data_IF_221049489036
#
_entry.id   IF_221049489036
#
_cell.length_a   1.000
_cell.length_b   1.000
_cell.length_c   1.000
_cell.angle_alpha   90.00
_cell.angle_beta   90.00
_cell.angle_gamma   90.00
#
_symmetry.space_group_name_H-M   'P 1'
#
loop_
_entity.id
_entity.type
_entity.pdbx_description
1 polymer ?
#
# COMPACT_ATOMS: atom_id res chain seq x y z
N UNK A 1 48.66 -2.98 82.25
CA UNK A 1 50.00 -2.79 82.46
C UNK A 1 50.29 -1.31 81.78
N UNK A 2 50.14 -0.13 82.17
CA UNK A 2 50.48 1.27 81.72
C UNK A 2 52.11 0.58 81.22
N UNK A 3 52.26 1.29 79.67
CA UNK A 3 53.54 1.70 79.15
C UNK A 3 53.51 2.72 78.58
N UNK A 4 53.81 3.68 79.69
CA UNK A 4 54.25 5.12 79.54
C UNK A 4 55.74 5.17 78.91
N UNK A 5 56.02 5.36 77.41
CA UNK A 5 57.33 5.27 76.98
C UNK A 5 57.72 6.59 76.52
N UNK A 6 58.77 7.41 77.18
CA UNK A 6 59.79 8.17 77.08
C UNK A 6 60.20 8.85 75.97
N UNK A 7 59.65 10.13 74.54
CA UNK A 7 60.39 10.07 73.68
C UNK A 7 60.38 11.94 73.27
N UNK A 8 59.23 12.22 74.43
CA UNK A 8 58.80 13.90 73.87
C UNK A 8 60.14 14.98 73.71
N UNK A 9 60.94 14.72 74.99
CA UNK A 9 61.89 16.25 74.69
C UNK A 9 62.95 16.02 73.92
N UNK A 10 63.68 15.45 73.51
CA UNK A 10 64.62 15.38 72.50
C UNK A 10 64.62 15.76 71.19
N UNK A 11 63.20 14.94 70.73
CA UNK A 11 62.66 15.54 69.87
C UNK A 11 62.03 16.92 69.07
N UNK A 12 61.51 17.54 70.65
CA UNK A 12 60.75 19.06 70.55
C UNK A 12 62.23 19.69 70.43
N UNK A 13 63.13 19.80 71.17
CA UNK A 13 64.30 20.76 71.05
C UNK A 13 65.11 20.32 69.28
N UNK A 14 65.28 19.33 69.05
CA UNK A 14 66.21 18.81 67.46
C UNK A 14 64.76 19.66 66.20
N UNK A 15 63.12 19.66 66.53
CA UNK A 15 63.01 20.30 65.52
C UNK A 15 62.83 21.70 66.20
N UNK A 16 62.46 22.24 66.84
CA UNK A 16 63.07 23.42 67.17
C UNK A 16 64.19 24.24 66.73
N UNK A 17 65.24 23.42 66.60
CA UNK A 17 66.43 23.78 66.17
C UNK A 17 66.76 24.02 64.39
N UNK A 18 65.72 23.06 63.79
CA UNK A 18 65.57 23.08 62.42
C UNK A 18 64.41 23.51 61.88
N UNK A 19 63.50 24.29 63.20
CA UNK A 19 62.57 25.57 62.39
C UNK A 19 63.42 27.00 62.69
N UNK A 20 64.40 27.14 63.44
CA UNK A 20 65.25 28.49 63.54
C UNK A 20 66.00 28.43 62.67
N UNK A 21 66.95 27.12 62.29
CA UNK A 21 67.59 26.90 61.17
C UNK A 21 67.03 27.19 59.66
N UNK A 22 65.55 26.10 59.43
CA UNK A 22 64.66 27.03 58.25
C UNK A 22 64.22 28.51 58.43
N UNK A 23 63.84 29.12 59.57
CA UNK A 23 63.87 30.57 59.32
C UNK A 23 64.93 31.84 59.30
N UNK A 24 66.54 31.40 59.20
CA UNK A 24 67.42 32.08 59.12
C UNK A 24 67.86 31.57 57.80
N UNK A 25 67.70 30.49 57.25
CA UNK A 25 67.97 29.94 55.77
C UNK A 25 66.76 30.98 54.76
N UNK A 26 65.17 30.94 55.32
CA UNK A 26 63.87 31.20 54.01
C UNK A 26 64.44 33.08 54.09
N UNK A 27 64.81 33.34 54.96
CA UNK A 27 64.71 35.19 54.93
C UNK A 27 65.61 35.50 54.06
N UNK A 28 66.91 35.47 54.39
CA UNK A 28 67.81 36.13 53.62
C UNK A 28 67.68 35.32 51.70
N UNK A 29 67.01 34.21 51.85
CA UNK A 29 67.07 33.78 50.31
C UNK A 29 66.34 34.28 49.45
N UNK A 30 64.66 35.52 50.14
CA UNK A 30 63.77 35.38 49.54
C UNK A 30 64.09 36.96 49.25
N UNK A 31 64.87 37.81 50.70
CA UNK A 31 65.06 38.93 50.49
C UNK A 31 66.39 38.97 48.80
N UNK A 32 67.08 37.87 48.74
CA UNK A 32 67.72 38.37 47.62
C UNK A 32 67.08 37.71 46.10
N UNK A 33 66.12 37.05 46.51
CA UNK A 33 64.88 37.14 45.04
C UNK A 33 64.42 38.13 45.00
N UNK A 34 63.40 38.80 46.20
CA UNK A 34 63.09 39.83 46.09
C UNK A 34 63.73 41.60 45.39
N UNK A 35 65.09 41.20 45.86
CA UNK A 35 65.91 41.97 45.14
C UNK A 35 66.45 42.11 43.78
N UNK A 36 66.64 40.87 43.68
CA UNK A 36 66.79 40.19 41.56
C UNK A 36 65.53 40.56 41.04
N UNK A 37 64.04 40.64 41.22
CA UNK A 37 63.39 41.00 40.88
C UNK A 37 62.92 42.54 40.87
N UNK A 38 63.74 43.41 42.25
CA UNK A 38 63.43 44.57 42.20
C UNK A 38 64.32 45.53 41.05
N UNK A 39 65.75 44.92 40.88
CA UNK A 39 66.44 45.55 40.43
C UNK A 39 66.87 44.43 38.44
N UNK A 40 65.29 44.35 38.09
CA UNK A 40 65.41 43.60 37.08
C UNK A 40 66.19 42.57 36.12
N UNK A 41 67.03 41.68 36.99
CA UNK A 41 67.55 40.25 36.88
C UNK A 41 66.84 39.43 36.64
N UNK A 42 65.49 39.60 36.44
CA UNK A 42 64.99 38.41 35.91
C UNK A 42 64.89 37.73 35.01
N UNK A 43 66.53 36.96 34.20
CA UNK A 43 66.00 36.47 32.89
C UNK A 43 64.90 36.05 32.27
N UNK A 44 64.10 36.01 30.81
CA UNK A 44 62.99 35.77 30.07
C UNK A 44 62.30 34.61 30.70
N UNK A 45 61.63 34.07 31.58
CA UNK A 45 61.09 33.10 32.15
C UNK A 45 59.85 33.25 31.89
N UNK A 46 59.16 34.55 30.98
CA UNK A 46 57.79 34.46 30.47
C UNK A 46 57.07 33.44 29.32
N UNK A 47 57.68 33.23 28.44
CA UNK A 47 57.52 32.21 27.24
C UNK A 47 57.07 30.81 27.57
N UNK A 48 58.04 30.36 28.16
CA UNK A 48 57.55 28.81 28.35
C UNK A 48 56.53 28.71 29.91
N UNK A 49 56.16 29.20 29.84
CA UNK A 49 54.78 29.01 31.13
C UNK A 49 53.72 29.59 30.19
N UNK A 50 53.67 30.61 29.60
CA UNK A 50 52.50 30.64 28.23
C UNK A 50 52.03 29.62 27.37
N UNK A 51 53.03 28.73 26.95
CA UNK A 51 53.21 27.40 26.57
C UNK A 51 52.55 26.21 27.07
N UNK A 52 52.58 26.46 28.43
CA UNK A 52 52.88 25.22 29.04
C UNK A 52 50.86 25.41 29.72
N UNK A 53 50.45 26.57 29.73
CA UNK A 53 49.18 26.98 29.75
C UNK A 53 48.23 26.87 28.94
N UNK A 54 48.73 27.30 27.34
CA UNK A 54 47.91 26.77 26.12
C UNK A 54 47.99 25.14 26.04
N UNK A 55 49.00 24.47 26.85
CA UNK A 55 49.04 23.30 26.03
C UNK A 55 48.02 22.62 27.13
N UNK A 56 47.86 23.05 28.29
CA UNK A 56 47.15 22.55 29.62
C UNK A 56 45.38 22.81 29.08
N UNK A 57 45.24 23.95 28.42
CA UNK A 57 43.94 24.34 28.24
C UNK A 57 43.41 23.40 26.83
N UNK A 58 44.37 22.93 25.63
CA UNK A 58 43.98 22.45 24.56
C UNK A 58 44.31 20.53 25.42
N UNK A 59 44.47 19.99 26.09
CA UNK A 59 44.45 18.87 26.75
C UNK A 59 43.35 18.84 27.20
N UNK A 60 42.76 19.72 27.74
CA UNK A 60 41.53 19.93 28.88
C UNK A 60 40.50 19.71 27.55
N UNK A 61 40.30 20.59 26.93
CA UNK A 61 39.40 20.74 25.58
C UNK A 61 39.38 19.35 25.03
N UNK A 62 40.91 18.48 24.68
CA UNK A 62 40.60 16.95 24.02
C UNK A 62 40.34 16.22 25.00
N UNK A 63 40.64 16.53 26.31
CA UNK A 63 39.50 15.18 27.23
C UNK A 63 38.05 15.37 27.38
N UNK A 64 37.36 16.68 27.34
CA UNK A 64 36.09 16.61 26.90
C UNK A 64 35.57 16.32 26.07
N UNK A 65 36.25 16.50 24.46
CA UNK A 65 35.96 16.05 23.44
C UNK A 65 35.90 14.19 23.38
N UNK A 66 37.01 13.75 23.86
CA UNK A 66 36.68 12.22 24.07
C UNK A 66 35.57 11.78 25.03
N UNK A 67 35.51 12.61 26.29
CA UNK A 67 34.36 12.15 27.07
C UNK A 67 33.20 11.77 26.35
N UNK A 68 32.92 13.29 25.53
CA UNK A 68 31.58 13.62 24.86
C UNK A 68 31.33 12.44 23.44
N UNK A 69 32.44 11.78 23.16
CA UNK A 69 32.50 10.64 22.00
C UNK A 69 32.06 8.98 22.49
N UNK A 70 32.63 9.34 24.11
CA UNK A 70 32.37 7.91 24.93
C UNK A 70 30.96 8.20 25.05
N UNK A 71 30.06 9.39 25.50
CA UNK A 71 28.74 8.94 25.55
C UNK A 71 27.86 8.70 24.19
N UNK A 72 28.14 9.44 22.94
CA UNK A 72 28.08 9.49 21.61
C UNK A 72 27.99 7.85 21.59
N UNK A 73 28.92 7.09 21.82
CA UNK A 73 29.23 5.77 21.50
C UNK A 73 28.12 4.84 22.56
N UNK A 74 28.31 5.27 23.64
CA UNK A 74 27.21 4.21 24.31
C UNK A 74 25.40 4.70 23.97
N UNK A 75 25.80 5.99 23.39
CA UNK A 75 23.84 5.97 23.14
C UNK A 75 23.44 5.47 21.69
N UNK A 76 24.54 5.68 21.09
CA UNK A 76 24.48 4.59 19.85
C UNK A 76 24.30 3.25 19.85
N UNK A 77 25.09 2.67 20.87
CA UNK A 77 24.91 1.23 21.05
C UNK A 77 23.54 1.02 21.78
N UNK A 78 23.31 1.76 22.32
CA UNK A 78 21.72 1.47 23.45
C UNK A 78 20.58 1.55 21.73
N UNK A 79 20.70 2.77 21.36
CA UNK A 79 19.67 2.81 20.21
C UNK A 79 19.85 1.59 19.22
N UNK A 80 21.09 1.27 18.73
CA UNK A 80 21.23 0.01 17.82
C UNK A 80 20.76 -1.47 18.64
N UNK A 81 20.75 -1.70 19.91
CA UNK A 81 20.14 -2.87 20.58
C UNK A 81 18.32 -2.33 20.74
N UNK A 82 17.79 -1.09 20.37
CA UNK A 82 16.22 -1.02 20.41
C UNK A 82 15.84 -1.17 19.17
N UNK A 83 16.78 -0.95 17.73
CA UNK A 83 16.56 -1.47 16.53
C UNK A 83 16.39 -2.54 16.15
N UNK A 84 17.07 -3.46 17.25
CA UNK A 84 17.46 -5.10 16.95
C UNK A 84 16.00 -5.72 17.48
N UNK A 85 15.50 -5.08 18.50
CA UNK A 85 14.31 -5.74 18.97
C UNK A 85 13.38 -5.27 18.29
N UNK A 86 12.92 -3.89 17.60
CA UNK A 86 12.19 -3.90 17.12
C UNK A 86 12.10 -4.56 15.29
N UNK A 87 12.89 -4.68 14.81
CA UNK A 87 12.86 -5.20 13.51
C UNK A 87 12.94 -6.34 13.81
N UNK A 88 13.11 -7.20 15.39
CA UNK A 88 12.90 -8.95 15.33
C UNK A 88 10.91 -8.76 15.89
N UNK A 89 10.44 -7.85 16.40
CA UNK A 89 9.40 -8.10 16.53
C UNK A 89 8.53 -7.72 15.09
N UNK A 90 9.22 -6.54 14.12
CA UNK A 90 8.73 -6.39 13.15
C UNK A 90 8.50 -7.96 11.72
N UNK A 91 9.49 -9.04 12.12
CA UNK A 91 9.82 -9.92 11.77
C UNK A 91 8.50 -10.76 11.62
N UNK A 92 8.38 -11.03 13.63
CA UNK A 92 7.40 -11.75 13.83
C UNK A 92 6.16 -11.37 13.65
N UNK A 93 5.56 -10.25 13.35
CA UNK A 93 4.58 -9.38 12.96
C UNK A 93 4.42 -9.75 11.30
N UNK A 94 5.48 -9.50 10.75
CA UNK A 94 5.30 -10.27 9.19
C UNK A 94 4.87 -11.76 8.81
N UNK A 95 5.83 -12.21 9.76
CA UNK A 95 5.06 -14.21 9.95
C UNK A 95 3.74 -14.43 9.81
N UNK A 96 3.15 -13.65 11.21
CA UNK A 96 2.05 -14.14 11.83
C UNK A 96 1.05 -13.27 10.73
N UNK A 97 1.05 -12.29 9.72
CA UNK A 97 0.21 -11.88 8.83
C UNK A 97 0.26 -12.70 7.76
N UNK A 98 1.48 -13.05 7.95
CA UNK A 98 1.86 -14.02 6.18
C UNK A 98 0.90 -15.21 6.66
N UNK A 99 1.01 -16.09 8.00
CA UNK A 99 0.01 -17.24 8.03
C UNK A 99 -1.31 -16.69 7.97
N UNK A 100 -2.03 -15.69 8.75
CA UNK A 100 -3.27 -15.05 8.14
C UNK A 100 -3.60 -15.27 7.10
N UNK A 101 -3.01 -14.98 5.92
CA UNK A 101 -3.11 -14.64 4.74
C UNK A 101 -3.30 -15.68 3.94
N UNK A 102 -2.52 -16.68 4.52
CA UNK A 102 -2.63 -18.05 3.74
C UNK A 102 -3.74 -18.90 3.78
N UNK A 103 -4.00 -18.76 5.47
CA UNK A 103 -5.43 -19.25 6.39
C UNK A 103 -6.58 -18.68 5.35
N UNK A 104 -7.03 -16.96 5.30
CA UNK A 104 -7.83 -16.55 4.59
C UNK A 104 -7.73 -16.72 2.53
N UNK A 105 -6.70 -17.17 2.44
CA UNK A 105 -6.59 -17.86 0.57
C UNK A 105 -7.59 -19.07 0.53
N UNK A 106 -7.25 -20.25 1.55
CA UNK A 106 -7.38 -21.68 1.51
C UNK A 106 -9.05 -21.38 2.10
N UNK A 107 -9.39 -20.54 3.09
CA UNK A 107 -11.06 -20.37 3.52
C UNK A 107 -11.81 -19.96 1.99
N UNK A 108 -10.75 -18.62 1.23
CA UNK A 108 -11.78 -18.11 0.27
C UNK A 108 -11.45 -19.33 -0.86
N UNK A 109 -10.97 -20.48 -0.93
CA UNK A 109 -10.78 -21.53 -2.17
C UNK A 109 -11.96 -22.51 -2.01
N UNK A 110 -12.05 -22.44 -0.72
CA UNK A 110 -13.84 -23.69 -0.11
C UNK A 110 -14.48 -22.77 -0.33
N UNK A 111 -14.67 -21.23 -0.17
CA UNK A 111 -16.03 -20.68 -1.20
C UNK A 111 -16.20 -20.74 -2.33
N UNK A 112 -15.60 -20.46 -3.05
CA UNK A 112 -15.46 -20.50 -4.27
C UNK A 112 -15.28 -21.64 -4.95
N UNK A 113 -15.13 -22.53 -4.33
CA UNK A 113 -15.82 -24.09 -4.86
C UNK A 113 -17.16 -24.46 -4.56
N UNK A 114 -17.48 -24.07 -3.57
CA UNK A 114 -18.92 -24.26 -3.37
C UNK A 114 -19.77 -23.48 -3.57
N UNK A 115 -19.07 -22.17 -4.18
CA UNK A 115 -20.29 -21.72 -5.02
C UNK A 115 -20.40 -22.02 -6.14
N UNK A 116 -19.16 -22.76 -6.73
CA UNK A 116 -19.51 -23.26 -8.42
C UNK A 116 -20.40 -24.61 -7.92
N UNK A 117 -20.53 -25.53 -6.88
CA UNK A 117 -21.28 -26.80 -6.83
C UNK A 117 -22.58 -26.13 -6.52
N UNK A 118 -22.75 -24.66 -5.92
CA UNK A 118 -24.41 -24.61 -5.53
C UNK A 118 -24.90 -23.68 -6.79
N UNK A 119 -23.72 -23.52 -7.60
CA UNK A 119 -24.21 -22.53 -9.31
C UNK A 119 -24.64 -24.06 -10.19
N UNK A 120 -23.64 -25.06 -10.11
CA UNK A 120 -24.16 -26.14 -10.80
C UNK A 120 -25.69 -27.14 -10.63
N UNK A 121 -25.82 -26.83 -9.17
CA UNK A 121 -27.37 -27.37 -8.76
C UNK A 121 -28.45 -26.53 -9.12
N UNK A 122 -28.16 -25.18 -8.54
CA UNK A 122 -29.24 -23.98 -9.38
C UNK A 122 -29.40 -24.53 -10.73
N UNK A 123 -28.35 -24.64 -11.69
CA UNK A 123 -28.61 -24.71 -12.95
C UNK A 123 -29.44 -25.85 -13.39
N UNK A 124 -29.31 -27.05 -13.00
CA UNK A 124 -30.18 -28.53 -13.03
C UNK A 124 -31.59 -28.37 -12.59
N UNK A 125 -31.69 -27.36 -11.13
CA UNK A 125 -33.26 -26.93 -11.09
C UNK A 125 -33.73 -26.01 -11.99
N UNK A 126 -33.08 -25.04 -12.46
CA UNK A 126 -33.63 -24.26 -13.54
C UNK A 126 -34.06 -25.28 -15.02
N UNK A 127 -33.39 -25.96 -15.05
CA UNK A 127 -33.67 -27.12 -16.38
C UNK A 127 -35.16 -28.19 -16.08
N UNK A 128 -34.74 -28.53 -14.77
CA UNK A 128 -35.60 -29.44 -14.40
C UNK A 128 -37.28 -28.34 -14.39
N UNK A 129 -37.41 -27.30 -14.27
CA UNK A 129 -38.34 -26.26 -13.53
C UNK A 129 -38.80 -25.82 -15.11
N UNK A 130 -37.76 -25.44 -16.44
CA UNK A 130 -38.39 -25.40 -17.20
C UNK A 130 -39.20 -26.79 -18.02
N UNK A 131 -38.96 -27.91 -17.45
CA UNK A 131 -39.91 -29.23 -18.30
C UNK A 131 -41.30 -29.10 -17.69
N UNK A 132 -40.99 -28.66 -15.94
CA UNK A 132 -42.20 -28.71 -15.65
C UNK A 132 -43.09 -27.49 -16.21
N UNK A 133 -42.78 -26.39 -16.72
CA UNK A 133 -43.52 -25.67 -17.11
C UNK A 133 -44.49 -25.62 -18.42
N UNK A 134 -43.63 -26.70 -19.44
CA UNK A 134 -43.61 -27.00 -20.59
C UNK A 134 -44.97 -27.92 -21.00
N UNK A 135 -44.51 -29.04 -19.04
CA UNK A 135 -45.93 -29.86 -19.04
C UNK A 135 -47.00 -29.04 -18.56
N UNK A 136 -47.26 -28.26 -17.83
CA UNK A 136 -48.21 -27.76 -17.11
C UNK A 136 -48.74 -27.04 -18.37
N UNK A 137 -48.10 -25.65 -19.13
CA UNK A 137 -49.07 -25.37 -19.92
C UNK A 137 -49.68 -26.31 -21.25
N UNK A 138 -49.46 -27.65 -21.78
CA UNK A 138 -49.72 -28.87 -22.34
C UNK A 138 -51.16 -29.42 -21.68
N UNK A 139 -50.86 -29.67 -20.64
CA UNK A 139 -51.75 -30.30 -19.62
C UNK A 139 -52.91 -29.06 -19.49
N UNK A 140 -53.09 -27.70 -19.70
CA UNK A 140 -54.28 -26.35 -19.98
C UNK A 140 -54.52 -26.25 -21.35
N UNK A 141 -53.57 -26.55 -22.20
CA UNK A 141 -53.92 -26.66 -23.81
C UNK A 141 -55.18 -27.68 -24.05
N UNK A 142 -54.67 -29.18 -23.45
CA UNK A 142 -55.39 -29.80 -23.51
C UNK A 142 -56.95 -30.10 -23.03
N UNK A 143 -56.90 -29.53 -21.75
CA UNK A 143 -58.24 -28.94 -20.93
C UNK A 143 -59.11 -27.95 -21.73
N UNK A 144 -58.29 -27.07 -22.56
CA UNK A 144 -59.06 -26.19 -23.29
C UNK A 144 -59.84 -26.70 -24.33
N UNK A 145 -59.46 -28.24 -24.94
CA UNK A 145 -60.23 -28.45 -26.39
C UNK A 145 -61.32 -29.06 -25.52
N UNK A 146 -62.24 -28.65 -26.59
CA UNK A 146 -63.38 -29.53 -26.52
C UNK A 146 -63.33 -30.73 -27.47
N UNK A 147 -63.34 -31.86 -26.71
CA UNK A 147 -63.30 -33.21 -27.64
C UNK A 147 -62.74 -34.88 -27.06
N UNK A 148 -62.61 -35.54 -27.19
CA UNK A 148 -62.00 -37.13 -26.70
C UNK A 148 -60.82 -36.72 -26.94
N UNK A 149 -60.32 -36.64 -25.73
CA UNK A 149 -58.47 -36.90 -26.17
C UNK A 149 -57.46 -38.04 -26.84
N UNK A 150 -57.69 -38.37 -27.62
CA UNK A 150 -56.32 -39.68 -28.28
C UNK A 150 -55.40 -39.86 -27.68
N UNK A 151 -54.85 -40.82 -28.26
CA UNK A 151 -53.36 -41.26 -27.64
C UNK A 151 -52.48 -40.80 -28.76
N UNK A 152 -53.18 -40.63 -29.84
CA UNK A 152 -52.05 -39.69 -30.94
C UNK A 152 -51.99 -38.11 -30.54
N UNK A 153 -52.63 -37.84 -29.40
CA UNK A 153 -52.05 -36.46 -29.17
C UNK A 153 -51.14 -36.57 -28.02
N UNK A 154 -50.30 -37.50 -27.63
CA UNK A 154 -49.56 -37.53 -27.04
C UNK A 154 -48.02 -37.15 -27.69
N UNK A 155 -47.10 -35.98 -27.01
CA UNK A 155 -46.39 -35.32 -27.64
C UNK A 155 -44.86 -36.22 -28.29
N UNK A 156 -44.50 -36.48 -29.17
CA UNK A 156 -43.15 -37.15 -29.53
C UNK A 156 -42.19 -36.36 -28.90
N UNK A 157 -40.78 -37.41 -28.40
CA UNK A 157 -39.62 -36.70 -28.04
C UNK A 157 -39.10 -35.70 -28.81
N UNK A 158 -39.45 -35.28 -30.42
CA UNK A 158 -39.00 -34.09 -31.08
C UNK A 158 -40.11 -33.14 -30.63
N UNK A 159 -40.75 -33.39 -30.30
CA UNK A 159 -42.32 -31.72 -29.95
C UNK A 159 -41.99 -31.71 -28.53
N UNK A 160 -41.38 -32.25 -27.40
CA UNK A 160 -40.96 -32.28 -26.52
C UNK A 160 -39.52 -31.12 -26.92
N UNK A 161 -38.20 -31.48 -27.55
CA UNK A 161 -37.29 -30.90 -27.66
C UNK A 161 -37.79 -29.28 -28.39
N UNK A 162 -38.38 -29.48 -29.67
CA UNK A 162 -38.79 -27.88 -30.33
C UNK A 162 -39.30 -27.16 -28.98
N UNK A 163 -39.96 -27.69 -28.14
CA UNK A 163 -40.88 -26.87 -27.32
C UNK A 163 -39.67 -25.68 -26.48
N UNK A 164 -38.81 -26.43 -25.81
CA UNK A 164 -37.77 -26.24 -24.87
C UNK A 164 -36.61 -25.77 -25.22
N UNK A 165 -36.70 -25.51 -26.82
CA UNK A 165 -35.48 -24.17 -27.52
C UNK A 165 -36.34 -23.30 -27.87
N UNK A 166 -37.32 -23.23 -28.11
CA UNK A 166 -38.27 -22.05 -28.08
C UNK A 166 -38.71 -21.33 -27.04
N UNK A 167 -38.64 -21.96 -25.78
CA UNK A 167 -39.15 -21.41 -24.49
C UNK A 167 -37.62 -20.86 -23.69
N UNK A 168 -36.06 -21.65 -24.40
CA UNK A 168 -35.03 -20.82 -23.64
C UNK A 168 -35.18 -19.59 -24.43
N UNK A 169 -35.13 -19.31 -25.78
CA UNK A 169 -35.44 -17.79 -26.61
C UNK A 169 -36.33 -17.24 -25.27
N UNK A 170 -37.04 -17.49 -24.55
CA UNK A 170 -38.87 -16.71 -24.29
C UNK A 170 -37.70 -16.24 -22.49
N UNK A 171 -36.95 -17.65 -22.13
CA UNK A 171 -36.91 -17.57 -20.70
C UNK A 171 -35.26 -16.84 -20.56
N UNK A 172 -34.44 -16.67 -21.73
CA UNK A 172 -32.99 -15.41 -21.93
C UNK A 172 -33.50 -14.16 -22.03
N UNK A 173 -34.94 -14.13 -22.61
CA UNK A 173 -35.48 -13.12 -22.47
C UNK A 173 -35.97 -12.44 -20.95
N UNK A 174 -36.74 -13.29 -20.47
CA UNK A 174 -37.44 -13.28 -19.41
C UNK A 174 -36.11 -12.83 -17.86
N UNK A 175 -34.56 -13.74 -18.05
CA UNK A 175 -33.24 -13.70 -17.39
C UNK A 175 -32.73 -12.15 -17.85
N UNK A 176 -33.75 -11.53 -18.60
CA UNK A 176 -32.47 -10.32 -19.24
C UNK A 176 -33.20 -9.31 -18.61
N UNK A 177 -34.37 -8.87 -17.74
CA UNK A 177 -35.09 -8.08 -17.33
C UNK A 177 -33.67 -8.19 -15.61
N UNK A 178 -33.54 -7.17 -15.54
CA UNK A 178 -33.24 -6.81 -14.52
C UNK A 178 -34.49 -6.05 -13.76
N UNK A 179 -34.84 -7.15 -12.82
CA UNK A 179 -36.22 -6.67 -11.68
C UNK A 179 -34.92 -5.72 -10.83
N UNK A 180 -34.90 -4.68 -10.85
CA UNK A 180 -34.59 -3.79 -9.87
C UNK A 180 -34.40 -2.27 -10.56
N UNK A 181 -34.84 -1.48 -9.81
CA UNK A 181 -34.94 -0.03 -10.86
C UNK A 181 -33.64 0.55 -11.03
N UNK A 182 -33.03 0.29 -12.04
CA UNK A 182 -31.70 0.98 -12.63
C UNK A 182 -31.62 1.92 -12.36
N UNK A 183 -32.75 3.14 -12.07
CA UNK A 183 -32.80 4.65 -12.11
C UNK A 183 -32.36 4.86 -10.82
N UNK A 184 -33.08 3.96 -9.67
CA UNK A 184 -32.30 3.73 -8.14
C UNK A 184 -30.65 3.35 -7.69
N UNK A 185 -30.43 2.49 -8.61
CA UNK A 185 -28.95 2.11 -8.41
C UNK A 185 -28.18 2.80 -8.83
N UNK A 186 -28.45 3.69 -10.21
CA UNK A 186 -27.95 4.30 -10.78
C UNK A 186 -27.51 5.93 -9.71
N UNK A 187 -29.13 6.21 -9.45
CA UNK A 187 -28.78 7.20 -8.19
C UNK A 187 -27.58 7.04 -7.20
N UNK A 188 -27.86 5.52 -6.60
CA UNK A 188 -26.90 5.04 -5.82
C UNK A 188 -25.36 5.15 -5.98
N UNK A 189 -25.35 4.51 -7.02
CA UNK A 189 -23.77 4.41 -8.19
C UNK A 189 -23.18 6.15 -7.70
N UNK A 190 -23.91 6.94 -8.52
CA UNK A 190 -23.51 8.80 -8.54
C UNK A 190 -23.49 9.17 -6.97
N UNK A 191 -24.16 8.45 -5.72
CA UNK A 191 -23.57 9.50 -4.79
C UNK A 191 -22.15 8.08 -3.93
N UNK A 192 -22.19 7.03 -4.56
CA UNK A 192 -20.73 6.41 -3.57
C UNK A 192 -19.59 7.23 -4.56
N UNK A 193 -20.26 7.60 -5.87
CA UNK A 193 -18.84 7.58 -6.98
C UNK A 193 -18.64 9.55 -6.43
N UNK A 194 -19.67 10.46 -6.20
CA UNK A 194 -19.57 11.52 -5.36
C UNK A 194 -18.36 11.57 -4.12
N UNK A 195 -18.54 10.52 -3.26
CA UNK A 195 -18.09 10.13 -2.08
C UNK A 195 -16.58 9.05 -2.64
N UNK A 196 -16.21 8.74 -3.69
CA UNK A 196 -15.37 7.88 -4.28
C UNK A 196 -13.83 8.94 -4.23
N UNK A 197 -12.82 8.92 -3.76
CA UNK A 197 -11.59 9.43 -3.98
C UNK A 197 -10.83 9.45 -4.90
N UNK A 198 -10.96 8.19 -5.65
CA UNK A 198 -10.44 7.88 -7.30
C UNK A 198 -11.24 9.01 -8.02
N UNK A 199 -12.52 9.53 -7.75
CA UNK A 199 -12.77 10.23 -9.01
C UNK A 199 -11.97 11.61 -9.67
N UNK A 200 -11.24 12.10 -8.69
CA UNK A 200 -9.97 12.92 -9.35
C UNK A 200 -8.97 12.04 -10.10
N UNK A 201 -8.87 11.14 -9.81
CA UNK A 201 -7.78 10.90 -10.60
C UNK A 201 -7.37 10.68 -12.20
N UNK A 202 -6.50 11.10 -12.96
CA UNK A 202 -5.90 11.84 -14.07
C UNK A 202 -5.04 10.84 -14.66
N UNK A 203 -5.57 10.27 -15.44
CA UNK A 203 -4.02 9.76 -16.72
C UNK A 203 -4.31 10.57 -17.85
N UNK A 204 -2.49 10.85 -17.65
CA UNK A 204 -2.70 12.14 -19.08
C UNK A 204 -2.83 11.09 -20.69
N UNK A 205 -3.56 11.69 -21.30
CA UNK A 205 -3.54 11.68 -22.58
C UNK A 205 -4.99 10.42 -22.74
N UNK A 206 -5.64 10.21 -21.71
CA UNK A 206 -6.71 9.21 -21.71
C UNK A 206 -7.63 10.08 -20.91
N UNK A 207 -9.05 9.49 -21.84
CA UNK A 207 -10.04 10.09 -21.76
C UNK A 207 -10.37 8.80 -20.73
N UNK A 208 -10.67 8.64 -19.03
CA UNK A 208 -11.48 7.71 -18.51
C UNK A 208 -13.10 7.30 -18.37
N UNK A 209 -13.23 8.55 -19.22
CA UNK A 209 -15.03 8.35 -19.38
C UNK A 209 -15.50 6.91 -20.44
N UNK A 210 -14.30 6.58 -21.27
CA UNK A 210 -14.83 5.63 -22.19
C UNK A 210 -14.54 3.99 -21.30
N UNK A 211 -13.81 4.50 -20.53
CA UNK A 211 -12.94 3.12 -19.72
C UNK A 211 -14.00 2.74 -18.01
N UNK A 212 -13.83 3.92 -17.16
CA UNK A 212 -14.59 3.86 -15.97
C UNK A 212 -15.98 4.62 -16.17
N UNK A 213 -17.33 4.67 -15.09
CA UNK A 213 -18.86 4.93 -14.61
C UNK A 213 -18.35 6.62 -15.07
N UNK A 214 -19.06 6.81 -15.96
CA UNK A 214 -20.11 7.91 -16.21
C UNK A 214 -21.00 8.71 -15.64
N UNK A 215 -21.02 9.26 -14.39
CA UNK A 215 -22.30 9.99 -14.30
C UNK A 215 -23.05 10.66 -14.91
N UNK A 216 -22.43 11.18 -15.83
CA UNK A 216 -23.17 12.46 -17.03
C UNK A 216 -24.27 11.83 -18.21
N UNK A 217 -23.58 10.46 -18.43
CA UNK A 217 -23.76 9.47 -18.99
C UNK A 217 -25.25 8.69 -18.36
N UNK A 218 -26.52 9.58 -17.96
CA UNK A 218 -27.38 8.71 -17.28
C UNK A 218 -28.52 7.96 -18.36
N UNK A 219 -28.68 8.23 -19.95
CA UNK A 219 -28.86 7.35 -20.58
C UNK A 219 -28.59 5.87 -20.53
N UNK A 220 -27.49 5.59 -19.97
CA UNK A 220 -26.91 4.21 -20.16
C UNK A 220 -27.62 3.43 -18.86
N UNK A 221 -27.57 2.28 -19.83
CA UNK A 221 -28.26 1.34 -18.89
C UNK A 221 -27.37 0.88 -18.01
N UNK A 222 -27.49 0.67 -16.58
CA UNK A 222 -27.13 0.21 -15.68
C UNK A 222 -26.74 -1.16 -15.17
N UNK A 223 -25.57 -1.68 -15.01
CA UNK A 223 -24.73 -1.02 -14.81
C UNK A 223 -24.22 -0.40 -16.25
N UNK A 224 -22.71 -0.08 -16.10
CA UNK A 224 -22.52 1.02 -17.71
C UNK A 224 -21.77 0.15 -18.25
N UNK A 225 -22.32 -0.45 -19.85
CA UNK A 225 -21.35 -0.63 -20.61
C UNK A 225 -19.95 0.10 -21.01
N UNK A 226 -19.18 -0.02 -20.82
CA UNK A 226 -17.32 0.59 -21.12
C UNK A 226 -16.38 0.14 -22.02
N UNK A 227 -15.41 0.20 -22.77
CA UNK A 227 -14.29 -0.30 -23.15
C UNK A 227 -13.17 -0.66 -22.28
N UNK A 228 -13.48 -1.90 -22.48
CA UNK A 228 -11.82 -2.85 -22.01
C UNK A 228 -10.10 -2.31 -21.79
N UNK A 229 -9.74 -1.89 -21.15
CA UNK A 229 -8.49 -1.74 -21.40
C UNK A 229 -7.22 -2.79 -21.31
N UNK A 230 -7.50 -3.85 -21.84
CA UNK A 230 -7.28 -5.12 -22.15
C UNK A 230 -5.64 -5.45 -22.10
N UNK A 231 -5.03 -4.80 -22.92
CA UNK A 231 -3.46 -4.39 -22.98
C UNK A 231 -3.05 -3.06 -23.56
N UNK A 232 -1.99 -2.71 -23.38
CA UNK A 232 -1.27 -1.03 -23.75
C UNK A 232 -1.72 -0.94 -25.29
N UNK A 233 -1.73 -1.70 -26.26
CA UNK A 233 -1.88 -1.74 -27.50
C UNK A 233 -3.67 -1.08 -27.48
N UNK A 234 -4.30 -1.52 -26.80
CA UNK A 234 -5.75 -1.68 -26.87
C UNK A 234 -6.15 -0.27 -26.63
N UNK A 235 -5.47 -0.04 -25.32
CA UNK A 235 -5.95 1.31 -24.89
C UNK A 235 -5.29 2.54 -25.82
N UNK A 236 -4.03 2.37 -25.81
CA UNK A 236 -3.65 2.97 -27.70
C UNK A 236 -4.62 3.26 -28.52
N UNK A 237 -5.12 2.66 -29.11
CA UNK A 237 -5.90 1.99 -30.33
C UNK A 237 -7.19 2.84 -30.05
N UNK A 238 -8.02 2.56 -28.95
CA UNK A 238 -8.83 3.37 -28.23
C UNK A 238 -9.03 4.90 -28.16
N UNK A 239 -7.93 5.40 -27.80
CA UNK A 239 -7.48 6.87 -27.36
C UNK A 239 -7.27 7.58 -28.40
N UNK A 240 -6.37 6.70 -29.51
CA UNK A 240 -5.90 6.77 -31.24
C UNK A 240 -7.32 7.58 -31.69
N UNK A 241 -8.37 6.31 -31.97
CA UNK A 241 -9.44 6.50 -32.35
C UNK A 241 -10.37 7.74 -31.96
N UNK A 242 -10.58 7.76 -30.49
CA UNK A 242 -11.25 9.00 -29.92
C UNK A 242 -10.74 10.36 -30.09
N UNK A 243 -9.49 10.64 -30.02
CA UNK A 243 -8.90 11.84 -30.55
C UNK A 243 -9.06 12.08 -32.11
N UNK A 244 -8.88 10.68 -32.81
CA UNK A 244 -8.84 10.97 -34.40
C UNK A 244 -10.20 10.50 -35.54
N UNK A 245 -10.61 10.95 -34.80
CA UNK A 245 -12.21 10.08 -35.66
C UNK A 245 -12.39 10.01 -36.71
N UNK A 246 -12.03 10.92 -37.43
CA UNK A 246 -11.94 10.30 -38.84
C UNK A 246 -11.11 10.20 -39.52
N UNK A 247 -9.44 9.47 -39.39
CA UNK A 247 -8.36 9.74 -39.57
C UNK A 247 -8.57 8.00 -40.07
N UNK A 248 -7.64 8.29 -41.81
CA UNK A 248 -7.79 7.01 -42.47
C UNK A 248 -6.86 6.33 -41.66
N UNK A 249 -5.64 7.03 -40.69
CA UNK A 249 -4.71 6.20 -40.59
C UNK A 249 -4.66 5.41 -39.91
N UNK A 250 -3.87 3.71 -40.15
CA UNK A 250 -3.70 2.96 -39.44
C UNK A 250 -3.66 2.51 -37.90
N UNK A 251 -4.33 2.41 -36.57
CA UNK A 251 -3.52 2.53 -35.59
C UNK A 251 -2.79 1.01 -35.03
N UNK A 252 -2.88 0.80 -35.83
CA UNK A 252 -1.45 -0.62 -35.65
C UNK A 252 -0.15 -0.02 -36.11
N UNK A 253 -0.27 0.77 -37.25
CA UNK A 253 1.09 1.35 -38.31
C UNK A 253 1.73 2.87 -36.72
N UNK A 254 0.76 3.35 -36.32
CA UNK A 254 1.34 4.56 -35.52
C UNK A 254 1.71 4.14 -34.20
N UNK A 255 1.07 2.52 -33.78
CA UNK A 255 1.51 2.28 -32.45
C UNK A 255 2.93 1.92 -33.13
N UNK A 256 3.53 0.93 -33.42
CA UNK A 256 4.86 0.91 -34.13
C UNK A 256 6.04 1.70 -34.03
N UNK A 257 5.45 3.06 -34.41
CA UNK A 257 6.45 4.71 -34.42
C UNK A 257 6.43 4.95 -32.66
N UNK A 258 5.80 4.53 -31.48
CA UNK A 258 5.82 5.00 -30.71
C UNK A 258 6.65 4.71 -29.49
N UNK A 259 7.52 5.66 -29.37
CA UNK A 259 8.80 5.20 -28.84
C UNK A 259 8.58 4.87 -26.78
N UNK A 260 7.92 5.35 -26.51
CA UNK A 260 7.23 5.46 -25.20
C UNK A 260 6.02 4.33 -24.80
N UNK A 261 6.89 3.28 -25.27
CA UNK A 261 5.16 2.13 -24.82
C UNK A 261 5.07 1.70 -23.50
N UNK A 262 6.59 1.93 -22.56
CA UNK A 262 6.47 1.71 -21.20
C UNK A 262 5.29 2.63 -20.91
N UNK A 263 5.12 3.78 -21.05
CA UNK A 263 4.13 4.82 -20.37
C UNK A 263 2.84 4.13 -20.56
N UNK A 264 2.79 4.20 -22.04
CA UNK A 264 1.24 2.91 -22.08
C UNK A 264 0.98 2.24 -21.35
N UNK A 265 2.30 1.00 -21.04
CA UNK A 265 2.10 0.09 -19.92
C UNK A 265 1.31 0.53 -18.71
N UNK A 266 2.24 1.68 -17.85
CA UNK A 266 1.75 2.68 -16.93
C UNK A 266 0.43 3.05 -16.66
N UNK A 267 -0.13 3.53 -18.04
CA UNK A 267 -1.52 4.23 -18.31
C UNK A 267 -2.43 3.00 -18.43
N UNK A 268 -2.16 2.18 -19.10
CA UNK A 268 -2.78 0.87 -18.88
C UNK A 268 -3.14 0.53 -17.59
N UNK A 269 -2.38 0.12 -16.69
CA UNK A 269 -1.98 -0.58 -15.36
C UNK A 269 -2.81 0.07 -14.52
N UNK A 270 -3.06 1.14 -14.64
CA UNK A 270 -3.49 2.87 -14.05
C UNK A 270 -5.88 2.26 -14.14
N UNK A 271 -5.40 2.40 -15.68
CA UNK A 271 -6.92 1.77 -15.76
C UNK A 271 -7.73 0.81 -15.73
N UNK A 272 -6.59 -0.43 -15.62
CA UNK A 272 -7.27 -1.36 -15.60
C UNK A 272 -7.58 -1.66 -13.64
N UNK A 273 -6.01 -0.96 -13.16
CA UNK A 273 -6.99 -0.91 -11.20
C UNK A 273 -8.11 -0.13 -11.06
N UNK A 274 -8.58 0.83 -11.63
CA UNK A 274 -9.48 1.60 -11.57
C UNK A 274 -10.48 0.83 -12.26
N UNK A 275 -10.77 -0.04 -13.02
CA UNK A 275 -11.77 -0.71 -13.56
C UNK A 275 -11.99 -1.73 -13.07
N UNK A 276 -10.82 -2.42 -12.36
CA UNK A 276 -11.09 -3.63 -11.07
C UNK A 276 -12.05 -2.79 -10.38
N UNK A 277 -11.44 -1.86 -9.56
CA UNK A 277 -12.90 -1.35 -8.34
C UNK A 277 -13.82 -1.45 -8.81
N UNK A 278 -14.56 -0.29 -9.89
CA UNK A 278 -15.69 0.00 -10.33
C UNK A 278 -16.50 -1.54 -10.73
N UNK A 279 -16.02 -2.37 -11.42
CA UNK A 279 -16.48 -3.53 -11.78
C UNK A 279 -16.86 -4.58 -10.45
N UNK A 280 -15.88 -4.18 -9.43
CA UNK A 280 -16.61 -4.96 -8.14
C UNK A 280 -17.66 -3.89 -7.21
N UNK A 281 -17.75 -2.92 -7.59
CA UNK A 281 -19.06 -2.03 -7.08
C UNK A 281 -20.39 -2.48 -8.07
N UNK A 282 -19.91 -2.99 -9.30
CA UNK A 282 -21.00 -3.32 -10.46
C UNK A 282 -21.31 -2.04 -10.96
N UNK A 283 -20.90 -0.79 -11.16
CA UNK A 283 -20.82 0.08 -11.50
C UNK A 283 -20.71 0.38 -13.40
N UNK A 284 -19.86 -0.56 -13.78
CA UNK A 284 -19.66 -0.91 -15.28
C UNK A 284 -19.20 -2.50 -15.02
N UNK A 285 -19.64 -2.54 -16.75
CA UNK A 285 -19.36 -3.88 -17.40
C UNK A 285 -18.23 -3.83 -18.29
N UNK A 286 -17.14 -3.87 -18.49
CA UNK A 286 -16.08 -3.63 -19.44
C UNK A 286 -16.15 -4.77 -20.19
N UNK A 287 -15.91 -4.01 -21.67
CA UNK A 287 -16.42 -5.29 -22.41
C UNK A 287 -15.33 -4.56 -23.67
N UNK A 288 -14.99 -6.15 -24.56
CA UNK A 288 -13.68 -5.98 -25.55
C UNK A 288 -14.27 -5.72 -26.37
N UNK A 289 -13.43 -4.34 -27.55
CA UNK A 289 -14.10 -3.56 -28.48
C UNK A 289 -15.05 -4.76 -29.40
N UNK A 290 -14.38 -6.43 -29.92
CA UNK A 290 -15.09 -6.95 -30.82
C UNK A 290 -16.15 -7.91 -30.62
N UNK A 291 -16.63 -7.50 -29.26
CA UNK A 291 -18.12 -7.87 -29.10
C UNK A 291 -19.13 -6.98 -28.72
N UNK A 292 -18.84 -5.19 -28.97
CA UNK A 292 -20.04 -4.54 -29.04
C UNK A 292 -20.43 -4.58 -30.23
N UNK A 293 -21.66 -5.49 -30.52
CA UNK A 293 -22.30 -4.72 -31.38
C UNK A 293 -22.98 -3.51 -30.90
N UNK A 294 -22.76 -2.74 -32.09
CA UNK A 294 -23.87 -1.76 -32.16
C UNK A 294 -25.21 -2.65 -32.52
N UNK A 295 -26.12 -2.60 -31.52
CA UNK A 295 -27.66 -2.41 -31.61
C UNK A 295 -28.19 -1.57 -32.26
N UNK A 296 -28.73 -1.62 -33.69
CA UNK A 296 -29.64 -0.92 -34.25
C UNK A 296 -30.40 -0.14 -33.88
N UNK A 297 -30.25 1.33 -33.39
CA UNK A 297 -31.04 2.57 -32.88
C UNK A 297 -32.44 2.25 -33.69
N UNK A 298 -33.32 1.63 -33.04
CA UNK A 298 -34.58 1.88 -33.71
C UNK A 298 -35.51 2.87 -33.21
#
# INVERSE_FOLDING_TARGET
MQNSQPGSFMGQVQWQCQQQQRQQQGTGHWEQLNQRFQNGYVGNQAPEMDLVHKMAIEIEGWKQHCAALYQEKEQFKAENQNLKMENQKLKDEAFQKNQAFEDMKLRLNKVSKKSEEENHELKNLREANDFEIVLVKRIKDLEAREGPISSEDAPTLEDIVDSVIDNKELIVKRHHDPIRDEENDFKAAVENWKNWNGRFETVEGVDLRLFLFNPDNTQARFPQTVKKATRNMDLFKIMFRHSNPHSGVNPNEVWNQVNHKSEWSRKCAKVKELQKFQEAKRWIRPQTLYKIKKEPAH
#
